data_IF_705960466200
#
_entry.id   IF_705960466200
#
_cell.length_a   1.000
_cell.length_b   1.000
_cell.length_c   1.000
_cell.angle_alpha   90.00
_cell.angle_beta   90.00
_cell.angle_gamma   90.00
#
_symmetry.space_group_name_H-M   'P 1'
#
loop_
_entity.id
_entity.type
_entity.pdbx_description
1 polymer ?
#
# COMPACT_ATOMS: atom_id res chain seq x y z
N UNK A 1 -0.59 -9.94 -7.21
CA UNK A 1 -0.34 -9.06 -7.61
C UNK A 1 -0.84 -7.70 -6.45
N UNK A 2 0.44 -7.21 -5.74
CA UNK A 2 0.32 -6.76 -4.09
C UNK A 2 -0.63 -5.72 -4.11
N UNK A 3 -1.92 -5.66 -3.60
CA UNK A 3 -2.84 -5.00 -3.42
C UNK A 3 -3.07 -4.44 -2.18
N UNK A 4 -3.14 -3.34 -1.67
CA UNK A 4 -3.49 -2.39 -0.58
C UNK A 4 -5.26 -2.76 -0.94
N UNK A 5 -5.70 -3.82 0.41
CA UNK A 5 -7.35 -3.68 -0.32
C UNK A 5 -8.03 -2.85 0.89
N UNK A 6 -9.05 -2.73 0.97
CA UNK A 6 -10.18 -2.44 1.84
C UNK A 6 -10.00 -2.49 3.51
N UNK A 7 -9.33 -3.68 3.92
CA UNK A 7 -9.28 -4.70 5.04
C UNK A 7 -7.97 -4.01 6.00
N UNK A 8 -7.19 -3.57 5.26
CA UNK A 8 -5.98 -2.62 5.63
C UNK A 8 -6.33 -1.73 6.65
N UNK A 9 -5.30 -1.51 7.62
CA UNK A 9 -5.61 -0.65 9.10
C UNK A 9 -5.18 0.99 8.90
N UNK A 10 -4.88 1.02 7.51
CA UNK A 10 -4.34 2.72 7.02
C UNK A 10 -5.16 3.06 5.81
N UNK A 11 -6.09 1.78 5.10
CA UNK A 11 -7.22 2.44 4.21
C UNK A 11 -8.17 2.47 4.79
N UNK A 12 -8.53 2.32 6.14
CA UNK A 12 -9.72 2.36 7.01
C UNK A 12 -9.38 3.79 7.75
N UNK A 13 -8.49 3.80 7.61
CA UNK A 13 -7.96 5.23 8.39
C UNK A 13 -8.56 6.36 7.69
N UNK A 14 -8.42 6.15 6.13
CA UNK A 14 -9.01 6.93 4.76
C UNK A 14 -10.14 8.12 5.41
N UNK A 15 -9.99 8.98 5.12
CA UNK A 15 -10.97 10.08 4.80
C UNK A 15 -12.12 9.86 3.53
N UNK A 16 -13.38 10.11 3.34
CA UNK A 16 -13.76 10.15 1.86
C UNK A 16 -13.10 10.60 0.90
N UNK A 17 -12.83 10.00 -0.43
CA UNK A 17 -11.98 10.30 -1.46
C UNK A 17 -10.16 10.21 -1.14
N UNK A 18 -9.97 9.80 0.01
CA UNK A 18 -8.58 9.69 0.44
C UNK A 18 -7.92 9.55 -0.34
N UNK A 19 -6.74 9.16 -0.38
CA UNK A 19 -5.71 8.35 -1.38
C UNK A 19 -4.27 7.77 -0.72
N UNK A 20 -4.38 6.14 -0.14
CA UNK A 20 -2.84 6.13 0.17
C UNK A 20 -2.09 6.14 -1.21
N UNK A 21 -0.69 6.39 -0.49
CA UNK A 21 0.43 6.33 -1.30
C UNK A 21 1.56 5.33 -1.07
N UNK A 22 1.81 3.85 -0.72
CA UNK A 22 3.11 3.49 -0.49
C UNK A 22 4.07 2.65 -1.09
N UNK A 23 4.88 2.39 -0.73
CA UNK A 23 5.58 1.33 -1.55
C UNK A 23 5.27 -0.23 -1.15
N UNK A 24 4.64 -1.21 -1.85
CA UNK A 24 4.17 -2.59 -1.85
C UNK A 24 4.88 -3.32 -2.58
N UNK A 25 5.71 -4.58 -1.68
CA UNK A 25 6.33 -5.33 -2.61
C UNK A 25 7.36 -6.32 -1.11
N UNK A 26 8.26 -6.63 -1.51
CA UNK A 26 9.09 -7.51 -0.53
C UNK A 26 10.47 -6.73 -0.34
N UNK A 27 11.60 -6.91 0.38
CA UNK A 27 12.63 -6.48 1.24
C UNK A 27 13.18 -5.76 -0.10
N UNK A 28 13.79 -6.73 -1.04
CA UNK A 28 14.36 -5.77 -2.48
C UNK A 28 13.95 -5.48 -3.77
N UNK A 29 12.16 -5.56 -3.75
CA UNK A 29 11.57 -5.33 -4.62
C UNK A 29 9.82 -4.74 -4.04
N UNK A 30 10.01 -3.47 -4.16
CA UNK A 30 8.21 -3.06 -4.68
C UNK A 30 8.37 -2.41 -5.78
N UNK A 31 6.77 -1.87 -5.91
CA UNK A 31 6.22 -0.95 -6.28
C UNK A 31 5.29 -0.02 -5.80
N UNK A 32 5.32 1.16 -5.83
CA UNK A 32 4.26 2.28 -5.20
C UNK A 32 3.00 2.14 -6.38
N UNK A 33 2.08 2.06 -5.31
CA UNK A 33 0.92 1.58 -5.19
C UNK A 33 0.29 2.86 -4.37
N UNK A 34 -0.90 3.48 -5.42
CA UNK A 34 -2.34 4.47 -4.88
C UNK A 34 -3.17 3.09 -4.66
N UNK A 35 -3.85 3.67 -4.21
CA UNK A 35 -5.05 2.89 -2.99
C UNK A 35 -5.92 4.57 -3.44
N UNK A 36 -7.00 4.25 -3.76
CA UNK A 36 -8.20 5.28 -4.07
C UNK A 36 -9.29 4.65 -3.31
N UNK A 37 -9.23 5.59 -1.90
CA UNK A 37 -10.42 5.25 -1.31
C UNK A 37 -12.27 5.36 -1.82
N UNK A 38 -12.36 5.86 -3.18
CA UNK A 38 -13.21 6.53 -3.06
C UNK A 38 -14.11 5.54 -4.22
N UNK A 39 -12.77 4.93 -5.17
CA UNK A 39 -13.68 3.42 -6.08
C UNK A 39 -12.98 2.25 -5.19
N UNK A 40 -12.62 2.21 -4.38
CA UNK A 40 -11.83 1.53 -3.83
C UNK A 40 -10.98 0.35 -4.55
N UNK A 41 -10.09 1.04 -5.03
CA UNK A 41 -9.20 0.42 -6.03
C UNK A 41 -7.72 0.69 -6.28
N UNK A 42 -6.95 -0.03 -6.36
CA UNK A 42 -5.39 0.17 -6.43
C UNK A 42 -4.81 -0.03 -7.74
N UNK A 43 -3.49 0.61 -7.78
CA UNK A 43 -3.17 1.22 -9.35
C UNK A 43 -1.52 0.74 -8.79
N UNK A 44 -0.54 0.18 -9.30
CA UNK A 44 0.53 0.66 -9.27
C UNK A 44 1.39 1.33 -10.45
N UNK A 45 2.47 2.12 -10.29
CA UNK A 45 2.63 3.22 -10.76
C UNK A 45 4.24 3.45 -11.41
N UNK A 46 5.17 2.65 -10.12
CA UNK A 46 6.33 2.72 -10.76
C UNK A 46 7.33 1.80 -10.13
N UNK A 47 8.23 1.36 -9.81
CA UNK A 47 9.43 0.28 -9.16
C UNK A 47 10.44 1.28 -8.37
N UNK A 48 10.49 0.62 -7.25
CA UNK A 48 10.97 1.39 -6.14
C UNK A 48 11.72 0.00 -5.36
N UNK A 49 12.48 0.75 -4.28
CA UNK A 49 13.48 0.59 -3.09
C UNK A 49 13.61 1.30 -1.79
N UNK A 50 13.01 0.56 -1.15
CA UNK A 50 12.51 1.64 0.14
C UNK A 50 12.83 0.43 1.26
N UNK A 51 12.84 0.73 2.49
CA UNK A 51 13.39 0.27 3.53
C UNK A 51 11.98 -1.01 3.94
N UNK A 52 12.15 -1.82 4.38
CA UNK A 52 10.68 -2.64 5.06
C UNK A 52 10.41 -1.83 6.10
N UNK A 53 8.59 -2.06 5.79
CA UNK A 53 7.65 -1.38 6.53
C UNK A 53 7.47 -2.49 8.13
N UNK A 54 8.18 -2.59 8.97
CA UNK A 54 8.40 -3.71 10.28
C UNK A 54 7.27 -3.17 10.88
N UNK A 55 6.48 -3.87 11.02
CA UNK A 55 5.32 -3.81 12.03
C UNK A 55 4.28 -5.13 12.14
N UNK A 56 3.16 -4.87 13.18
CA UNK A 56 2.10 -5.79 13.00
C UNK A 56 0.89 -6.02 11.80
N UNK A 57 1.66 -5.14 10.93
CA UNK A 57 0.04 -5.09 9.74
C UNK A 57 1.15 -4.77 8.44
N UNK A 58 2.28 -5.02 9.06
CA UNK A 58 3.52 -4.82 7.68
C UNK A 58 4.62 -6.27 7.15
N UNK A 59 6.02 -5.54 7.34
CA UNK A 59 6.79 -6.80 6.73
C UNK A 59 7.43 -7.95 7.65
N UNK A 60 7.27 -8.94 8.23
CA UNK A 60 7.68 -10.06 8.90
C UNK A 60 8.58 -10.81 8.11
N UNK A 61 10.26 -11.12 8.61
CA UNK A 61 10.91 -11.79 7.66
C UNK A 61 10.40 -13.08 8.01
#
# INVERSE_FOLDING_TARGET
MPYLDDTHPLVSQLKEDGKLVAPVGGKFYQDIIVYDRKTNTSKAVLPVMFVPMVGKAGFHD
#
